data_IF_664035597184
#
_entry.id   IF_664035597184
#
_cell.length_a   1.000
_cell.length_b   1.000
_cell.length_c   1.000
_cell.angle_alpha   90.00
_cell.angle_beta   90.00
_cell.angle_gamma   90.00
#
_symmetry.space_group_name_H-M   'P 1'
#
loop_
_entity.id
_entity.type
_entity.pdbx_description
1 polymer ?
#
# COMPACT_ATOMS: atom_id res chain seq x y z
N UNK A 1 -16.24 -1.38 -12.07
CA UNK A 1 -15.01 -1.31 -13.19
C UNK A 1 -15.95 -0.38 -14.80
N UNK A 2 -15.74 0.39 -15.10
CA UNK A 2 -16.43 1.09 -15.91
C UNK A 2 -16.24 0.53 -17.37
N UNK A 3 -17.19 0.21 -18.15
CA UNK A 3 -17.14 -0.63 -19.22
C UNK A 3 -16.92 0.34 -20.48
N UNK A 4 -15.59 0.46 -21.29
CA UNK A 4 -15.59 1.20 -22.52
C UNK A 4 -16.49 1.14 -23.56
N UNK A 5 -17.91 1.84 -23.10
CA UNK A 5 -18.71 1.69 -24.32
C UNK A 5 -18.46 2.86 -25.32
N UNK A 6 -19.43 2.82 -25.96
CA UNK A 6 -19.43 3.90 -27.14
C UNK A 6 -19.63 5.18 -26.89
N UNK A 7 -20.79 5.31 -25.67
CA UNK A 7 -21.04 6.56 -25.31
C UNK A 7 -19.90 7.49 -24.66
N UNK A 8 -18.82 6.20 -23.44
CA UNK A 8 -18.14 7.24 -23.13
C UNK A 8 -16.50 7.97 -24.24
N UNK A 9 -16.68 7.28 -25.23
CA UNK A 9 -15.91 7.53 -26.00
C UNK A 9 -16.24 9.12 -27.03
N UNK A 10 -17.24 8.96 -27.38
CA UNK A 10 -18.34 9.83 -28.25
C UNK A 10 -18.26 10.90 -27.94
N UNK A 11 -18.16 11.74 -26.08
CA UNK A 11 -18.56 12.96 -26.38
C UNK A 11 -17.55 13.92 -25.74
N UNK A 12 -16.90 13.38 -26.91
CA UNK A 12 -15.78 14.97 -26.98
C UNK A 12 -14.16 14.34 -26.76
N UNK A 13 -13.29 15.04 -26.70
CA UNK A 13 -11.48 15.24 -26.20
C UNK A 13 -11.43 16.59 -25.50
N UNK A 14 -10.97 16.38 -24.33
CA UNK A 14 -10.38 17.77 -23.49
C UNK A 14 -8.76 17.76 -24.11
N UNK A 15 -8.61 19.15 -23.98
CA UNK A 15 -6.78 19.18 -24.12
C UNK A 15 -6.68 19.64 -22.58
N UNK A 16 -5.71 18.82 -22.07
CA UNK A 16 -5.26 19.22 -20.42
C UNK A 16 -3.69 19.42 -20.62
N UNK A 17 -3.22 20.25 -20.23
CA UNK A 17 -1.29 20.64 -19.77
C UNK A 17 -1.39 20.23 -18.34
N UNK A 18 -0.46 19.68 -18.26
CA UNK A 18 0.20 18.84 -16.93
C UNK A 18 1.00 19.18 -16.62
N UNK A 19 1.12 19.33 -15.03
CA UNK A 19 2.67 20.04 -14.38
C UNK A 19 3.42 21.23 -14.82
N UNK A 20 4.30 21.68 -14.40
CA UNK A 20 5.03 23.26 -14.73
C UNK A 20 5.37 23.70 -15.89
N UNK A 21 5.83 22.54 -16.57
CA UNK A 21 5.95 22.67 -18.58
C UNK A 21 5.01 22.43 -19.26
N UNK A 22 3.39 22.02 -19.26
CA UNK A 22 2.21 22.33 -19.44
C UNK A 22 2.63 20.71 -20.52
N UNK A 23 3.02 19.55 -19.77
CA UNK A 23 2.69 18.52 -20.54
C UNK A 23 1.25 18.40 -21.01
N UNK A 24 1.47 18.08 -22.53
CA UNK A 24 -0.14 18.01 -22.95
C UNK A 24 -0.94 16.44 -23.13
N UNK A 25 -1.92 16.58 -22.55
CA UNK A 25 -2.68 15.05 -22.97
C UNK A 25 -4.18 15.41 -23.61
N UNK A 26 -4.30 14.36 -24.29
CA UNK A 26 -5.80 14.67 -25.02
C UNK A 26 -6.88 13.05 -24.82
N UNK A 27 -8.23 13.77 -24.00
CA UNK A 27 -8.39 12.42 -23.11
C UNK A 27 -9.84 12.83 -23.50
N UNK A 28 -10.57 11.82 -23.59
CA UNK A 28 -12.23 11.53 -23.43
C UNK A 28 -12.83 12.26 -22.04
N UNK A 29 -13.56 12.89 -22.49
CA UNK A 29 -14.23 14.09 -21.00
C UNK A 29 -15.38 12.90 -20.85
N UNK A 30 -16.16 12.52 -21.27
CA UNK A 30 -16.97 11.43 -20.73
C UNK A 30 -16.06 9.90 -19.36
N UNK A 31 -14.68 9.79 -20.29
CA UNK A 31 -14.39 8.83 -19.36
C UNK A 31 -13.51 9.51 -18.00
N UNK A 32 -13.30 10.61 -18.65
CA UNK A 32 -12.71 11.32 -16.89
C UNK A 32 -13.87 11.46 -16.18
N UNK A 33 -15.15 12.10 -16.52
CA UNK A 33 -16.45 12.86 -15.79
C UNK A 33 -17.09 11.09 -15.57
N UNK A 34 -16.94 10.33 -15.84
CA UNK A 34 -17.23 9.05 -15.34
C UNK A 34 -16.64 8.21 -14.10
N UNK A 35 -15.20 8.48 -14.12
CA UNK A 35 -14.15 8.15 -13.05
C UNK A 35 -13.63 9.17 -12.12
N UNK A 36 -14.18 9.87 -11.93
CA UNK A 36 -14.01 11.29 -11.31
C UNK A 36 -14.76 12.30 -11.38
N UNK A 37 -15.70 12.41 -9.96
CA UNK A 37 -17.02 13.74 -9.97
C UNK A 37 -16.18 14.80 -9.90
N UNK A 38 -15.08 15.14 -8.92
CA UNK A 38 -14.04 16.14 -9.13
C UNK A 38 -13.47 17.07 -10.84
N UNK A 39 -13.63 16.07 -11.81
CA UNK A 39 -13.32 16.31 -13.36
C UNK A 39 -14.53 16.46 -14.00
N UNK A 40 -15.60 15.89 -13.39
CA UNK A 40 -16.66 15.87 -13.85
C UNK A 40 -17.66 17.68 -13.48
N UNK A 41 -17.31 18.06 -12.13
CA UNK A 41 -17.63 19.12 -11.83
C UNK A 41 -16.70 20.14 -12.66
N UNK A 42 -15.10 19.90 -12.76
CA UNK A 42 -14.47 21.01 -13.58
C UNK A 42 -14.95 21.08 -14.82
N UNK A 43 -15.56 20.04 -15.09
CA UNK A 43 -16.03 19.77 -16.76
C UNK A 43 -17.30 20.06 -17.00
N UNK A 44 -18.58 20.73 -16.09
CA UNK A 44 -19.52 20.84 -15.98
C UNK A 44 -20.11 21.66 -17.18
N UNK A 45 -19.05 23.10 -17.16
CA UNK A 45 -19.41 24.21 -18.47
C UNK A 45 -19.55 23.72 -19.56
N UNK A 46 -18.25 21.93 -20.23
CA UNK A 46 -18.26 21.70 -21.23
C UNK A 46 -19.15 21.75 -22.22
N UNK A 47 -20.49 21.91 -22.58
CA UNK A 47 -21.44 22.36 -23.32
C UNK A 47 -21.68 23.78 -23.58
N UNK A 48 -21.28 24.83 -22.67
CA UNK A 48 -21.67 26.08 -22.91
C UNK A 48 -20.98 26.54 -23.60
N UNK A 49 -19.88 26.26 -23.67
CA UNK A 49 -18.87 27.23 -25.05
C UNK A 49 -18.51 26.49 -25.98
N UNK A 50 -18.90 27.05 -26.95
CA UNK A 50 -18.45 26.68 -28.26
C UNK A 50 -16.65 27.23 -28.47
N UNK A 51 -16.23 26.04 -28.23
CA UNK A 51 -14.59 26.32 -28.25
C UNK A 51 -14.18 25.26 -27.66
N UNK A 52 -12.58 24.95 -27.96
CA UNK A 52 -11.82 23.94 -27.71
C UNK A 52 -11.93 23.57 -25.71
N UNK A 53 -12.14 22.59 -25.18
CA UNK A 53 -12.01 22.44 -23.88
C UNK A 53 -10.50 22.14 -23.11
N UNK A 54 -10.50 23.21 -22.48
CA UNK A 54 -8.90 23.02 -22.26
C UNK A 54 -8.67 23.64 -20.51
N UNK A 55 -7.77 22.44 -19.82
CA UNK A 55 -7.50 22.37 -18.55
C UNK A 55 -6.23 22.68 -18.40
N UNK A 56 -5.84 23.19 -17.01
CA UNK A 56 -4.44 23.02 -16.68
C UNK A 56 -4.23 22.47 -14.92
N UNK A 57 -3.38 21.64 -15.19
CA UNK A 57 -3.44 21.32 -14.04
C UNK A 57 -1.95 20.85 -13.16
N UNK A 58 -1.19 22.67 -13.00
CA UNK A 58 0.00 22.70 -13.26
C UNK A 58 1.08 22.05 -11.92
N UNK A 59 0.01 21.68 -11.23
CA UNK A 59 0.97 21.49 -9.52
C UNK A 59 1.17 19.61 -9.87
N UNK A 60 0.47 18.73 -10.77
CA UNK A 60 0.81 17.62 -10.73
C UNK A 60 1.76 17.00 -11.84
N UNK A 61 2.87 15.77 -11.41
CA UNK A 61 3.82 14.75 -11.95
C UNK A 61 2.52 14.49 -13.08
N UNK A 62 3.11 14.62 -14.99
CA UNK A 62 2.57 14.56 -16.35
C UNK A 62 2.73 12.38 -15.95
N UNK A 63 3.70 12.05 -15.31
CA UNK A 63 4.05 10.82 -15.27
C UNK A 63 3.21 9.66 -14.08
N UNK A 64 2.46 10.46 -13.38
CA UNK A 64 1.78 10.03 -12.90
C UNK A 64 0.04 10.58 -13.09
N UNK A 65 -0.04 11.38 -14.06
CA UNK A 65 -1.58 11.30 -14.72
C UNK A 65 -1.49 10.34 -15.95
N UNK A 66 -0.20 10.10 -16.33
CA UNK A 66 -0.52 9.38 -17.35
C UNK A 66 -1.03 8.18 -17.17
N UNK A 67 -0.33 7.41 -15.60
CA UNK A 67 -0.58 5.83 -15.65
C UNK A 67 -2.37 6.14 -14.78
N UNK A 68 -2.72 7.55 -14.20
CA UNK A 68 -3.88 7.54 -14.06
C UNK A 68 -5.38 7.56 -14.97
N UNK A 69 -4.43 7.94 -15.80
CA UNK A 69 -5.11 8.00 -17.45
C UNK A 69 -5.54 6.35 -17.88
N UNK A 70 -4.37 6.12 -18.22
CA UNK A 70 -3.93 4.49 -18.94
C UNK A 70 -5.07 3.26 -17.97
N UNK A 71 -4.87 4.00 -16.78
CA UNK A 71 -5.57 2.81 -16.10
C UNK A 71 -7.24 3.03 -16.05
N UNK A 72 -7.67 4.78 -16.18
CA UNK A 72 -9.16 4.65 -16.63
C UNK A 72 -9.45 4.24 -17.93
N UNK A 73 -8.80 3.91 -19.29
CA UNK A 73 -8.89 3.81 -19.99
C UNK A 73 -9.02 2.07 -20.28
N UNK A 74 -7.94 1.64 -19.46
CA UNK A 74 -7.59 0.02 -19.63
C UNK A 74 -7.89 -0.91 -18.37
N UNK A 75 -8.44 0.02 -17.39
CA UNK A 75 -8.35 -0.86 -16.26
C UNK A 75 -7.55 -1.75 -15.36
N UNK A 76 -5.93 -1.24 -15.95
CA UNK A 76 -4.86 -1.71 -15.61
C UNK A 76 -3.59 -0.66 -15.55
N UNK A 77 -2.73 -0.99 -14.51
CA UNK A 77 -1.91 0.23 -14.24
C UNK A 77 -0.28 0.33 -15.27
N UNK A 78 -0.74 -0.97 -16.58
CA UNK A 78 0.62 -1.21 -16.39
C UNK A 78 2.29 -0.90 -16.43
N UNK A 79 2.03 -1.45 -14.88
CA UNK A 79 3.33 -1.65 -14.32
C UNK A 79 3.91 -3.40 -13.81
N UNK A 80 4.17 -4.25 -14.08
CA UNK A 80 5.10 -5.12 -13.71
C UNK A 80 4.95 -4.84 -11.78
N UNK A 81 4.51 -5.41 -10.98
CA UNK A 81 4.56 -5.52 -9.28
C UNK A 81 6.25 -6.08 -9.11
N UNK A 82 6.65 -6.57 -9.81
CA UNK A 82 7.92 -7.57 -9.91
C UNK A 82 9.30 -6.16 -10.08
N UNK A 83 8.71 -5.64 -11.08
CA UNK A 83 9.68 -4.61 -11.35
C UNK A 83 10.10 -3.55 -10.70
N UNK A 84 11.58 -3.50 -10.57
CA UNK A 84 12.07 -2.47 -9.62
C UNK A 84 11.60 -1.09 -9.53
N UNK A 85 11.16 -0.77 -10.60
CA UNK A 85 10.70 0.65 -11.30
C UNK A 85 9.03 0.85 -10.53
N UNK A 86 8.94 -0.37 -10.06
CA UNK A 86 7.29 0.14 -9.51
C UNK A 86 7.76 -0.11 -7.77
N UNK A 87 8.21 1.45 -7.88
CA UNK A 87 8.32 1.40 -6.27
C UNK A 87 6.90 1.94 -5.01
N UNK A 88 7.42 1.92 -3.65
CA UNK A 88 6.34 2.07 -2.61
C UNK A 88 5.69 3.64 -3.06
N UNK A 89 6.97 4.53 -3.13
CA UNK A 89 6.70 5.64 -3.51
C UNK A 89 6.01 6.18 -4.53
N UNK A 90 5.94 5.00 -5.77
CA UNK A 90 4.96 5.44 -7.23
C UNK A 90 3.94 5.06 -6.48
N UNK A 91 3.31 4.36 -6.14
CA UNK A 91 1.95 3.35 -5.82
C UNK A 91 1.48 4.16 -4.25
N UNK A 92 2.34 4.67 -3.56
CA UNK A 92 1.33 5.84 -2.60
C UNK A 92 0.86 7.05 -3.40
N UNK A 93 1.82 7.81 -4.22
CA UNK A 93 1.83 8.85 -4.96
C UNK A 93 0.53 8.40 -6.01
N UNK A 94 0.65 7.71 -6.81
CA UNK A 94 -0.92 7.46 -7.51
C UNK A 94 -1.91 7.30 -6.89
N UNK A 95 -2.13 6.57 -5.56
CA UNK A 95 -3.42 7.19 -4.67
C UNK A 95 -3.69 8.07 -4.57
N UNK A 96 -2.33 8.81 -3.85
CA UNK A 96 -2.63 10.66 -3.72
C UNK A 96 -2.89 11.18 -4.57
N UNK A 97 -2.81 11.13 -6.12
CA UNK A 97 -3.24 11.70 -6.78
C UNK A 97 -4.92 11.61 -7.13
N UNK A 98 -5.26 10.01 -7.29
CA UNK A 98 -6.80 9.61 -7.04
C UNK A 98 -7.54 9.83 -6.02
N UNK A 99 -6.70 10.48 -4.52
CA UNK A 99 -7.49 10.67 -4.10
C UNK A 99 -7.52 12.38 -4.13
N UNK A 100 -6.90 13.13 -4.71
CA UNK A 100 -7.13 14.72 -5.21
C UNK A 100 -8.13 14.59 -6.42
N UNK A 101 -8.57 13.71 -7.05
CA UNK A 101 -8.64 13.73 -8.56
C UNK A 101 -10.49 12.99 -8.23
N UNK A 102 -10.73 12.46 -6.65
CA UNK A 102 -11.45 11.52 -6.26
C UNK A 102 -11.93 10.50 -7.50
N UNK A 103 -11.15 9.65 -7.66
CA UNK A 103 -11.20 8.30 -8.10
C UNK A 103 -11.08 7.29 -6.99
N UNK A 104 -12.26 6.83 -6.73
CA UNK A 104 -12.50 5.90 -5.55
C UNK A 104 -11.65 4.67 -6.09
N UNK A 105 -12.31 4.04 -7.33
CA UNK A 105 -11.97 2.95 -7.87
C UNK A 105 -10.60 3.20 -7.90
N UNK A 106 -9.53 3.66 -8.45
CA UNK A 106 -8.21 3.72 -8.43
C UNK A 106 -7.49 3.98 -7.09
N UNK A 107 -8.14 4.56 -6.18
CA UNK A 107 -7.71 4.36 -4.76
C UNK A 107 -7.76 3.24 -4.12
N UNK A 108 -8.67 2.29 -4.58
CA UNK A 108 -8.64 1.03 -3.90
C UNK A 108 -8.24 0.17 -5.05
N UNK A 109 -7.83 0.10 -5.96
CA UNK A 109 -7.25 -0.62 -6.91
C UNK A 109 -5.41 -0.46 -6.64
N UNK A 110 -4.95 0.73 -5.92
CA UNK A 110 -3.71 0.84 -5.60
C UNK A 110 -3.72 0.51 -4.31
N UNK A 111 -4.99 0.28 -3.17
CA UNK A 111 -4.94 -1.09 -1.94
C UNK A 111 -4.16 -2.39 -2.43
N UNK A 112 -5.01 -2.90 -3.48
CA UNK A 112 -4.75 -4.12 -3.87
C UNK A 112 -3.18 -4.41 -4.43
N UNK A 113 -3.33 -3.01 -5.50
CA UNK A 113 -1.62 -3.21 -5.94
C UNK A 113 -0.47 -3.50 -4.77
N UNK A 114 -0.58 -2.26 -3.61
CA UNK A 114 -0.08 -2.62 -2.10
C UNK A 114 0.18 -3.90 -2.05
N UNK A 115 -1.12 -4.13 -1.62
CA UNK A 115 -1.20 -5.60 -0.62
C UNK A 115 -0.19 -7.10 -1.79
N UNK A 116 -0.63 -6.80 -3.14
CA UNK A 116 -0.05 -7.87 -3.69
C UNK A 116 1.41 -7.42 -4.08
N UNK A 117 1.89 -6.46 -3.99
CA UNK A 117 3.44 -6.28 -3.96
C UNK A 117 3.88 -6.52 -2.62
N UNK A 118 3.41 -6.43 -1.36
CA UNK A 118 3.68 -6.94 -0.37
C UNK A 118 3.71 -8.25 -0.19
N UNK A 119 2.54 -9.27 -0.97
CA UNK A 119 2.50 -10.65 -0.73
C UNK A 119 4.02 -11.75 -1.33
N UNK A 120 4.04 -10.86 -2.75
CA UNK A 120 5.01 -11.25 -3.49
C UNK A 120 7.11 -10.73 -3.20
N UNK A 121 7.13 -9.95 -2.65
CA UNK A 121 8.29 -9.81 -1.81
C UNK A 121 8.99 -10.37 -0.79
N UNK A 122 10.48 -10.87 -0.62
CA UNK A 122 10.73 -11.73 0.32
C UNK A 122 10.69 -10.81 1.65
N UNK A 123 10.27 -11.60 2.69
CA UNK A 123 11.16 -10.76 4.27
C UNK A 123 11.62 -9.45 4.14
N UNK A 124 13.27 -9.50 4.04
CA UNK A 124 14.14 -8.72 3.70
C UNK A 124 13.97 -7.60 3.07
N UNK A 125 12.77 -7.40 2.28
CA UNK A 125 12.74 -6.66 0.78
C UNK A 125 11.71 -5.71 1.31
N UNK A 126 10.45 -6.31 2.29
CA UNK A 126 9.42 -5.57 2.45
C UNK A 126 9.39 -4.48 3.65
N UNK A 127 8.58 -3.36 2.70
CA UNK A 127 7.99 -2.24 3.38
C UNK A 127 8.34 -1.37 4.48
N UNK A 128 10.04 -1.35 4.17
CA UNK A 128 11.25 -0.36 5.25
C UNK A 128 11.25 1.45 4.17
N UNK A 129 9.68 1.41 4.75
CA UNK A 129 9.28 2.72 4.17
C UNK A 129 10.33 4.33 4.67
N UNK A 130 10.92 4.75 2.99
CA UNK A 130 11.90 5.93 3.66
C UNK A 130 10.74 6.91 4.63
N UNK A 131 11.80 7.71 5.29
CA UNK A 131 10.87 8.46 5.84
C UNK A 131 10.48 10.14 5.65
N UNK A 132 11.08 10.08 4.22
CA UNK A 132 10.13 10.99 3.40
C UNK A 132 9.02 10.44 3.09
N UNK A 133 8.56 9.58 2.12
CA UNK A 133 7.44 9.12 1.79
C UNK A 133 6.82 9.19 2.48
N UNK A 134 6.71 8.52 4.25
CA UNK A 134 6.11 8.84 5.30
C UNK A 134 5.40 10.18 5.65
N UNK A 135 6.10 10.87 5.22
CA UNK A 135 6.00 12.37 5.98
C UNK A 135 5.13 12.80 4.76
N UNK A 136 5.20 12.64 3.70
CA UNK A 136 4.57 13.27 2.40
C UNK A 136 2.90 12.82 2.46
N UNK A 137 3.13 11.45 3.05
CA UNK A 137 1.74 10.83 3.10
C UNK A 137 0.91 11.45 4.12
N UNK A 138 1.67 11.87 5.56
CA UNK A 138 1.04 12.48 6.44
C UNK A 138 0.97 14.03 6.43
N UNK A 139 1.31 14.93 5.44
CA UNK A 139 0.77 15.82 5.12
C UNK A 139 -0.24 16.28 4.38
N UNK A 140 0.03 15.06 3.37
CA UNK A 140 -1.08 15.39 2.01
C UNK A 140 -2.44 14.37 2.33
N UNK A 141 -2.69 13.98 3.33
CA UNK A 141 -3.97 13.19 4.15
C UNK A 141 -4.38 13.73 5.17
N UNK A 142 -5.74 13.57 5.89
CA UNK A 142 -6.13 13.01 6.84
C UNK A 142 -6.30 12.14 7.70
N UNK A 143 -6.17 12.10 9.17
CA UNK A 143 -6.01 10.84 9.87
C UNK A 143 -7.06 9.48 9.80
N UNK A 144 -8.00 10.23 9.23
CA UNK A 144 -8.96 8.86 8.76
C UNK A 144 -8.78 8.24 7.38
N UNK A 145 -7.23 8.63 6.57
CA UNK A 145 -6.88 8.02 5.49
C UNK A 145 -6.89 6.69 5.37
N UNK A 146 -7.23 5.76 4.02
CA UNK A 146 -7.26 5.05 3.84
C UNK A 146 -5.58 4.58 3.64
N UNK A 147 -4.88 5.15 3.04
CA UNK A 147 -3.06 5.30 3.09
C UNK A 147 -2.62 5.38 3.88
N UNK A 148 -3.00 5.79 5.04
CA UNK A 148 -2.24 6.14 6.49
C UNK A 148 -2.28 4.92 7.06
N UNK A 149 -3.61 4.17 7.21
CA UNK A 149 -3.66 2.92 7.66
C UNK A 149 -3.31 1.84 7.19
N UNK A 150 -3.45 1.80 5.82
CA UNK A 150 -2.47 0.47 5.24
C UNK A 150 -1.01 0.82 5.49
N UNK A 151 -0.31 1.93 4.60
CA UNK A 151 0.79 1.97 5.49
C UNK A 151 1.34 1.71 6.51
N UNK A 152 0.55 1.85 7.61
CA UNK A 152 0.79 2.02 9.44
C UNK A 152 0.73 -0.18 9.22
N UNK A 153 -0.34 -0.61 8.82
CA UNK A 153 -0.64 -1.38 9.04
C UNK A 153 0.49 -2.46 8.38
N UNK A 154 1.30 -2.41 6.86
CA UNK A 154 2.32 -2.57 6.71
C UNK A 154 3.53 -2.55 7.53
N UNK A 155 3.72 -1.26 7.47
CA UNK A 155 4.85 -0.88 8.92
C UNK A 155 4.84 -1.85 9.79
N UNK A 156 3.67 -2.04 10.65
CA UNK A 156 3.68 -2.92 11.66
C UNK A 156 3.87 -4.30 11.93
N UNK A 157 3.85 -4.72 10.36
CA UNK A 157 3.98 -6.29 10.31
C UNK A 157 5.28 -6.61 9.92
N UNK A 158 5.82 -5.84 8.75
CA UNK A 158 7.34 -5.69 8.15
C UNK A 158 8.06 -5.01 8.00
N UNK A 159 7.96 -3.66 8.67
CA UNK A 159 9.38 -2.76 8.61
C UNK A 159 10.29 -3.62 9.82
N UNK A 160 11.14 -3.63 9.54
CA UNK A 160 12.67 -3.83 10.53
C UNK A 160 12.62 -3.26 11.69
N UNK A 161 13.28 -3.52 12.38
CA UNK A 161 13.16 -2.87 13.94
C UNK A 161 14.60 -2.09 14.05
N UNK A 162 15.63 -2.65 13.36
CA UNK A 162 16.51 -1.97 12.93
C UNK A 162 16.71 -0.54 12.38
N UNK A 163 16.12 -0.27 10.99
CA UNK A 163 15.79 0.42 10.15
C UNK A 163 14.54 1.41 10.43
N UNK A 164 13.59 0.85 11.62
CA UNK A 164 12.92 1.90 12.05
C UNK A 164 13.42 2.37 13.43
N UNK A 165 14.44 2.32 13.89
CA UNK A 165 14.85 2.50 15.22
C UNK A 165 16.21 4.08 14.54
N UNK A 166 16.65 3.67 13.31
CA UNK A 166 17.58 4.24 12.34
C UNK A 166 16.96 5.55 12.47
N UNK A 167 16.01 5.49 11.94
CA UNK A 167 15.29 6.78 11.31
C UNK A 167 14.13 7.05 12.54
N UNK A 168 14.08 6.97 13.18
CA UNK A 168 12.83 7.17 14.36
C UNK A 168 12.63 8.65 14.47
N UNK A 169 13.20 9.23 14.63
CA UNK A 169 13.47 10.66 14.71
C UNK A 169 13.16 11.57 13.40
N UNK A 170 13.16 10.91 12.29
CA UNK A 170 12.98 11.22 11.04
C UNK A 170 11.64 11.06 10.44
N UNK A 171 10.69 9.94 11.18
CA UNK A 171 9.80 9.52 10.85
C UNK A 171 8.28 10.92 11.40
N UNK A 172 7.08 11.14 10.77
CA UNK A 172 6.35 12.28 11.70
C UNK A 172 6.02 11.72 12.86
N UNK A 173 6.13 12.78 13.74
CA UNK A 173 5.08 11.89 14.99
C UNK A 173 3.82 11.72 14.98
N UNK A 174 3.01 11.72 14.43
CA UNK A 174 1.72 11.21 14.35
C UNK A 174 1.61 9.74 13.51
N UNK A 175 2.75 9.36 12.58
CA UNK A 175 3.02 8.13 12.42
C UNK A 175 3.68 7.07 13.41
N UNK A 176 4.42 7.59 14.26
CA UNK A 176 4.89 7.25 15.26
C UNK A 176 4.05 6.34 16.20
N UNK A 177 3.14 7.48 16.76
CA UNK A 177 1.74 6.86 17.45
C UNK A 177 0.76 6.02 16.88
N UNK A 178 0.40 6.43 15.45
CA UNK A 178 -0.35 5.41 14.72
C UNK A 178 0.37 3.69 14.93
N UNK A 179 0.94 3.99 14.37
CA UNK A 179 2.66 2.90 14.26
C UNK A 179 2.24 2.16 15.93
N UNK A 180 2.60 2.87 16.67
CA UNK A 180 2.60 1.90 18.44
C UNK A 180 1.04 1.99 18.87
N UNK A 181 -0.35 2.38 18.47
CA UNK A 181 -1.35 2.07 18.62
C UNK A 181 -1.55 0.92 17.94
N UNK A 182 -1.11 0.50 16.70
CA UNK A 182 -1.40 -0.63 16.19
C UNK A 182 -0.65 -1.95 16.23
N UNK A 183 0.41 -1.43 16.70
CA UNK A 183 1.39 -2.57 17.39
C UNK A 183 1.00 -3.15 18.52
N UNK A 184 0.24 -2.22 19.45
CA UNK A 184 -0.34 -2.43 20.87
C UNK A 184 -1.50 -3.06 20.70
N UNK A 185 -1.98 -2.95 19.34
CA UNK A 185 -3.67 -3.57 18.90
C UNK A 185 -3.33 -5.13 18.30
N UNK A 186 -2.37 -5.32 17.91
CA UNK A 186 -1.41 -6.21 17.41
C UNK A 186 -1.17 -7.51 18.39
N UNK A 187 -0.33 -6.73 19.33
CA UNK A 187 0.08 -7.57 20.50
C UNK A 187 -0.99 -7.88 21.82
N UNK A 188 -2.26 -6.98 21.88
CA UNK A 188 -3.32 -7.06 22.75
C UNK A 188 -4.28 -8.06 21.89
N UNK A 189 -4.83 -8.04 20.83
CA UNK A 189 -5.40 -8.83 20.25
C UNK A 189 -5.28 -9.77 19.68
N UNK A 190 -3.68 -10.39 20.23
CA UNK A 190 -3.54 -11.50 19.81
C UNK A 190 -3.28 -11.86 18.07
N UNK A 191 -3.38 -10.61 17.28
CA UNK A 191 -3.35 -10.66 15.96
C UNK A 191 -2.79 -11.76 15.32
N UNK A 192 -2.83 -12.46 14.46
CA UNK A 192 -2.20 -13.93 13.83
C UNK A 192 -1.03 -12.79 12.96
N UNK A 193 -0.11 -13.77 13.03
CA UNK A 193 1.61 -13.45 12.31
C UNK A 193 0.98 -13.10 10.75
N UNK A 194 -0.89 -12.92 10.34
CA UNK A 194 -0.94 -12.48 9.12
C UNK A 194 -1.68 -10.77 9.02
N UNK A 195 -1.03 -10.40 8.13
CA UNK A 195 -1.00 -8.22 8.10
C UNK A 195 -2.85 -8.26 8.21
N UNK A 196 -3.37 -7.69 8.48
CA UNK A 196 -5.10 -7.43 8.29
C UNK A 196 -4.97 -7.22 6.89
N UNK A 197 -4.29 -6.04 6.30
CA UNK A 197 -4.15 -5.61 5.10
C UNK A 197 -4.41 -6.68 3.74
N UNK A 198 -3.55 -8.41 3.98
CA UNK A 198 -3.52 -9.22 3.20
C UNK A 198 -5.47 -10.29 3.52
N UNK A 199 -6.05 -10.14 4.32
CA UNK A 199 -6.97 -10.97 4.70
C UNK A 199 -8.43 -10.07 4.87
N UNK A 200 -7.97 -8.61 5.01
CA UNK A 200 -9.01 -7.79 5.16
C UNK A 200 -9.12 -7.11 4.67
N UNK A 201 -8.36 -6.49 2.74
CA UNK A 201 -8.39 -5.58 2.68
C UNK A 201 -9.69 -4.70 2.55
N UNK A 202 -10.80 -5.31 1.52
CA UNK A 202 -11.98 -3.98 1.83
C UNK A 202 -12.22 -3.47 3.14
N UNK A 203 -11.31 -3.74 4.22
CA UNK A 203 -11.79 -2.70 5.45
C UNK A 203 -10.62 -1.58 5.26
N UNK A 204 -9.82 -1.58 3.90
CA UNK A 204 -9.10 -0.16 4.12
C UNK A 204 -9.18 0.14 2.21
N UNK A 205 -10.41 -0.37 2.21
CA UNK A 205 -10.85 0.54 0.50
C UNK A 205 -11.60 2.39 1.32
N UNK A 206 -11.39 2.67 0.16
CA UNK A 206 -12.54 4.03 0.37
C UNK A 206 -13.80 3.90 0.17
N UNK A 207 -14.52 3.88 0.85
CA UNK A 207 -16.02 3.66 0.74
C UNK A 207 -16.70 4.90 -0.19
N UNK A 208 -17.18 4.94 -1.75
CA UNK A 208 -18.47 5.64 -2.28
C UNK A 208 -18.93 6.38 -1.27
N UNK A 209 -19.67 7.81 -1.83
CA UNK A 209 -20.10 8.78 -0.97
C UNK A 209 -21.41 7.80 -1.21
N UNK A 210 -22.67 7.74 -0.75
CA UNK A 210 -23.50 6.53 -0.98
C UNK A 210 -24.34 8.05 -1.64
N UNK A 211 -24.50 7.53 -3.14
CA UNK A 211 -25.88 7.83 -3.89
C UNK A 211 -26.85 7.75 -3.47
N UNK A 212 -27.62 9.03 -2.33
CA UNK A 212 -29.10 9.09 -2.27
C UNK A 212 -29.68 8.90 -3.16
N UNK A 213 -30.16 8.06 -3.82
CA UNK A 213 -31.03 7.27 -4.87
C UNK A 213 -32.57 8.59 -4.56
N UNK A 214 -32.75 9.49 -4.89
CA UNK A 214 -33.83 10.52 -4.98
C UNK A 214 -34.88 9.86 -5.69
N UNK A 215 -36.12 10.30 -5.29
CA UNK A 215 -37.62 9.30 -5.43
C UNK A 215 -37.55 9.47 -6.37
N UNK A 216 -38.03 8.22 -7.50
CA UNK A 216 -38.82 8.47 -8.61
C UNK A 216 -39.64 6.66 -8.66
N UNK A 217 -41.27 6.92 -8.81
CA UNK A 217 -42.32 7.31 -8.78
C UNK A 217 -43.76 6.71 -7.96
N UNK A 218 -44.54 7.19 -8.05
CA UNK A 218 -46.08 7.01 -7.04
C UNK A 218 -46.37 5.68 -7.49
N UNK A 219 -46.79 4.97 -6.40
CA UNK A 219 -47.71 3.95 -6.41
C UNK A 219 -49.43 4.32 -6.46
N UNK A 220 -49.43 4.33 -7.24
CA UNK A 220 -50.92 4.52 -7.79
C UNK A 220 -52.19 3.46 -7.06
N UNK A 221 -52.84 3.92 -6.35
CA UNK A 221 -53.89 3.27 -5.47
C UNK A 221 -54.83 2.46 -6.36
N UNK A 222 -54.92 0.91 -5.81
CA UNK A 222 -56.12 0.16 -5.83
C UNK A 222 -56.50 -0.79 -4.76
N UNK A 223 -57.22 -0.91 -4.49
CA UNK A 223 -57.87 -1.97 -3.77
C UNK A 223 -59.50 -1.91 -3.86
N UNK A 224 -60.12 -3.31 -3.82
CA UNK A 224 -59.50 -4.23 -3.20
C UNK A 224 -60.91 -5.46 -3.25
N UNK A 225 -60.44 -6.74 -3.21
CA UNK A 225 -62.01 -8.04 -2.20
C UNK A 225 -62.02 -8.76 -2.65
N UNK A 226 -61.98 -9.73 -1.36
CA UNK A 226 -63.04 -11.05 -1.63
C UNK A 226 -62.26 -12.37 -1.33
N UNK A 227 -61.82 -13.33 -0.14
CA UNK A 227 -62.80 -14.21 0.10
C UNK A 227 -61.91 -15.53 0.01
N UNK A 228 -61.99 -16.75 1.74
CA UNK A 228 -62.32 -18.10 1.52
C UNK A 228 -61.09 -18.76 0.98
N UNK A 229 -60.67 -19.67 1.73
CA UNK A 229 -61.58 -20.81 2.77
C UNK A 229 -60.08 -21.77 3.39
N UNK A 230 -60.81 -22.21 4.90
CA UNK A 230 -59.92 -23.18 5.97
C UNK A 230 -59.41 -24.62 5.54
N UNK A 231 -59.16 -24.98 6.46
CA UNK A 231 -59.13 -26.38 6.87
C UNK A 231 -57.28 -26.43 7.77
N UNK A 232 -57.07 -26.41 8.85
CA UNK A 232 -57.44 -27.85 10.21
C UNK A 232 -56.78 -28.93 10.21
N UNK A 233 -55.78 -28.79 11.06
CA UNK A 233 -55.53 -30.09 11.74
C UNK A 233 -53.96 -30.70 12.37
N UNK A 234 -53.93 -31.23 13.60
CA UNK A 234 -53.56 -31.87 14.55
C UNK A 234 -51.64 -31.62 14.92
N UNK A 235 -51.32 -32.14 16.10
CA UNK A 235 -52.20 -32.10 17.44
C UNK A 235 -50.24 -32.39 17.97
N UNK A 236 -50.02 -31.62 19.19
CA UNK A 236 -49.02 -32.04 20.22
C UNK A 236 -48.76 -33.11 20.84
N UNK A 237 -47.55 -33.80 21.75
CA UNK A 237 -48.10 -33.67 22.91
C UNK A 237 -46.42 -33.42 23.15
N UNK A 238 -46.57 -33.02 24.76
CA UNK A 238 -45.55 -32.87 26.16
C UNK A 238 -45.19 -33.81 26.66
N UNK A 239 -43.58 -33.49 26.82
CA UNK A 239 -43.63 -34.27 28.48
C UNK A 239 -41.68 -34.39 27.97
N UNK A 240 -40.87 -34.23 28.91
CA UNK A 240 -41.01 -33.83 30.43
C UNK A 240 -39.35 -33.71 31.30
N UNK A 241 -39.15 -32.44 31.72
CA UNK A 241 -37.86 -32.49 32.66
C UNK A 241 -36.86 -33.11 33.52
N UNK A 242 -35.82 -32.41 33.10
CA UNK A 242 -34.40 -32.92 34.30
C UNK A 242 -33.30 -33.45 34.24
N UNK A 243 -32.17 -33.16 34.10
CA UNK A 243 -31.82 -31.76 34.98
C UNK A 243 -30.84 -30.77 34.59
N UNK A 244 -30.58 -29.85 34.83
CA UNK A 244 -29.85 -28.75 34.61
C UNK A 244 -28.27 -29.03 34.64
N UNK A 245 -27.38 -29.33 33.88
CA UNK A 245 -25.70 -29.19 33.98
C UNK A 245 -25.83 -27.60 33.50
N UNK A 246 -25.21 -27.53 34.76
CA UNK A 246 -24.01 -26.16 34.50
C UNK A 246 -23.44 -25.95 33.37
N UNK A 247 -23.12 -25.31 32.56
CA UNK A 247 -22.59 -25.05 31.67
C UNK A 247 -21.03 -24.79 31.95
N UNK A 248 -21.26 -23.76 32.98
CA UNK A 248 -19.78 -23.08 33.56
C UNK A 248 -19.22 -23.67 34.06
N UNK A 249 -19.08 -25.29 34.62
CA UNK A 249 -18.33 -25.81 34.96
C UNK A 249 -17.87 -26.63 34.17
N UNK A 250 -18.07 -26.97 32.67
CA UNK A 250 -17.04 -28.08 31.74
C UNK A 250 -16.37 -26.74 31.21
N UNK A 251 -17.06 -25.72 31.11
CA UNK A 251 -16.10 -24.72 30.38
C UNK A 251 -14.55 -24.05 31.64
N UNK A 252 -14.58 -24.35 32.88
CA UNK A 252 -14.03 -24.10 33.83
C UNK A 252 -12.61 -25.39 33.56
N UNK A 253 -12.88 -26.22 33.48
CA UNK A 253 -12.45 -27.92 33.19
C UNK A 253 -11.98 -27.89 32.38
N UNK A 254 -12.26 -27.68 30.76
CA UNK A 254 -11.07 -27.58 29.78
C UNK A 254 -10.50 -26.42 29.72
N UNK A 255 -10.89 -24.96 29.96
CA UNK A 255 -9.62 -24.04 30.90
C UNK A 255 -8.65 -24.32 31.34
N UNK A 256 -8.81 -25.64 32.68
CA UNK A 256 -7.84 -25.53 33.01
C UNK A 256 -6.94 -26.11 32.27
N UNK A 257 -7.87 -27.49 31.34
CA UNK A 257 -6.85 -28.29 30.55
C UNK A 257 -5.88 -27.25 29.66
N UNK A 258 -6.43 -26.35 29.12
CA UNK A 258 -5.58 -25.57 27.90
C UNK A 258 -4.42 -25.15 28.68
N UNK A 259 -5.21 -24.33 29.93
CA UNK A 259 -3.52 -23.44 30.72
C UNK A 259 -2.64 -24.42 30.83
N UNK A 260 -2.89 -25.77 31.39
CA UNK A 260 -1.59 -27.05 31.67
C UNK A 260 -0.81 -26.92 30.23
N UNK A 261 -1.45 -27.16 29.13
CA UNK A 261 -0.75 -27.39 27.87
C UNK A 261 -0.03 -26.19 27.61
N UNK A 262 -0.58 -25.24 28.13
CA UNK A 262 0.14 -24.14 27.44
C UNK A 262 1.58 -23.94 28.25
N UNK A 263 1.40 -24.05 29.63
CA UNK A 263 2.58 -24.14 30.51
C UNK A 263 3.81 -25.72 29.72
N UNK A 264 3.12 -26.54 29.24
CA UNK A 264 4.14 -27.60 29.11
C UNK A 264 4.91 -26.81 27.81
N UNK A 265 3.51 -26.05 27.07
CA UNK A 265 4.41 -25.81 25.81
C UNK A 265 5.49 -24.44 25.89
N UNK A 266 5.17 -23.82 27.12
CA UNK A 266 6.27 -22.93 27.53
C UNK A 266 7.17 -23.15 28.00
N UNK A 267 7.23 -24.02 28.90
CA UNK A 267 8.31 -25.04 29.56
C UNK A 267 9.61 -25.76 28.97
N UNK A 268 8.91 -26.43 27.05
CA UNK A 268 9.78 -26.94 26.29
C UNK A 268 10.41 -25.82 25.50
N UNK A 269 9.79 -24.48 25.17
CA UNK A 269 10.25 -23.82 24.59
C UNK A 269 11.64 -22.71 25.50
N UNK A 270 11.35 -22.79 27.08
CA UNK A 270 12.60 -22.17 27.64
C UNK A 270 13.36 -23.25 27.87
N UNK A 271 13.35 -24.14 27.75
CA UNK A 271 14.39 -25.25 27.54
C UNK A 271 15.52 -25.74 26.36
N UNK A 272 14.47 -25.37 24.81
CA UNK A 272 15.01 -25.15 23.85
C UNK A 272 16.12 -23.77 24.01
N UNK A 273 15.52 -22.94 24.26
CA UNK A 273 16.20 -21.85 24.63
C UNK A 273 17.68 -21.69 25.67
N UNK A 274 17.50 -22.49 26.65
CA UNK A 274 18.74 -22.79 27.57
C UNK A 274 19.68 -23.78 26.80
N UNK A 275 19.14 -24.60 26.01
CA UNK A 275 20.08 -25.34 25.23
C UNK A 275 20.89 -24.92 24.16
N UNK A 276 20.39 -23.78 23.60
CA UNK A 276 20.79 -22.87 22.96
C UNK A 276 22.17 -21.87 23.29
N UNK A 277 21.73 -21.18 24.52
CA UNK A 277 22.42 -21.00 25.15
C UNK A 277 23.54 -21.12 26.05
N UNK A 278 23.43 -23.04 26.08
CA UNK A 278 24.63 -23.62 26.82
C UNK A 278 25.60 -23.73 25.30
N UNK A 279 25.00 -23.89 24.64
CA UNK A 279 25.87 -23.95 22.83
C UNK A 279 26.41 -23.07 22.23
N UNK A 280 25.94 -21.86 22.56
CA UNK A 280 26.19 -20.59 22.47
C UNK A 280 27.53 -20.44 24.00
N UNK A 281 27.78 -20.65 24.74
CA UNK A 281 28.64 -20.10 25.74
C UNK A 281 29.77 -21.39 25.63
N UNK A 282 29.06 -22.74 25.33
CA UNK A 282 30.48 -23.71 24.97
C UNK A 282 31.34 -22.91 23.34
N UNK A 283 30.75 -22.80 22.60
CA UNK A 283 31.33 -22.08 20.97
C UNK A 283 32.27 -20.61 21.82
N UNK A 284 32.04 -20.15 22.79
CA UNK A 284 32.93 -19.04 23.33
C UNK A 284 34.45 -19.43 24.09
N UNK A 285 34.51 -21.04 24.57
CA UNK A 285 34.82 -21.32 25.19
C UNK A 285 36.10 -22.36 24.63
N UNK A 286 36.29 -22.47 23.23
CA UNK A 286 37.13 -23.46 22.69
C UNK A 286 37.68 -22.65 21.76
N UNK A 287 38.06 -21.27 21.93
CA UNK A 287 38.66 -20.93 20.81
C UNK A 287 40.35 -20.42 21.57
N UNK A 288 41.52 -21.14 20.87
CA UNK A 288 42.93 -20.77 21.60
C UNK A 288 43.29 -19.49 21.08
N UNK A 289 43.37 -18.70 21.85
CA UNK A 289 44.23 -17.72 21.77
C UNK A 289 45.94 -17.50 21.51
N UNK A 290 46.63 -17.21 20.61
CA UNK A 290 48.40 -16.97 20.56
C UNK A 290 48.48 -15.81 20.28
N UNK A 291 49.28 -15.04 21.14
CA UNK A 291 49.71 -13.68 20.72
C UNK A 291 51.34 -13.72 20.72
N UNK A 292 51.60 -12.46 20.16
CA UNK A 292 53.02 -11.88 19.96
C UNK A 292 53.98 -12.44 19.16
N UNK A 293 55.16 -11.55 19.03
CA UNK A 293 55.41 -10.52 18.37
C UNK A 293 56.96 -10.10 18.08
N UNK A 294 57.87 -9.09 17.73
CA UNK A 294 58.68 -8.56 17.28
C UNK A 294 59.95 -9.18 15.88
N UNK A 295 60.49 -8.52 15.03
CA UNK A 295 61.81 -8.49 15.09
C UNK A 295 62.05 -7.36 13.92
N UNK A 296 63.41 -6.23 14.07
CA UNK A 296 63.71 -5.36 13.22
C UNK A 296 64.45 -5.41 12.08
N UNK A 297 64.60 -4.82 11.31
CA UNK A 297 65.70 -3.55 10.61
C UNK A 297 65.15 -3.32 9.31
N UNK A 298 65.69 -1.88 8.75
CA UNK A 298 66.06 -0.78 9.36
C UNK A 298 66.31 0.13 8.42
N UNK A 299 67.07 1.64 8.86
CA UNK A 299 67.72 2.38 8.34
C UNK A 299 66.73 3.20 7.44
N UNK A 300 66.94 4.53 7.35
CA UNK A 300 67.11 5.77 6.12
C UNK A 300 65.91 6.28 5.19
N UNK A 301 65.56 7.90 5.29
CA UNK A 301 66.04 8.90 5.44
C UNK A 301 65.35 9.64 5.47
N UNK A 302 66.06 10.95 6.00
CA UNK A 302 65.78 12.55 5.82
C UNK A 302 64.16 13.43 5.57
N UNK A 303 63.83 13.77 6.60
CA UNK A 303 63.70 15.61 6.60
C UNK A 303 62.35 16.17 5.58
N UNK A 304 61.29 16.56 6.42
CA UNK A 304 60.86 18.06 6.10
C UNK A 304 60.24 18.51 4.98
N UNK A 305 59.31 19.23 5.33
CA UNK A 305 58.45 20.63 5.27
C UNK A 305 58.22 21.00 4.12
N UNK A 306 57.10 21.03 3.63
CA UNK A 306 55.72 22.16 3.42
C UNK A 306 56.19 22.50 1.91
N UNK A 307 54.70 22.80 1.34
CA UNK A 307 54.12 24.40 0.40
C UNK A 307 54.34 23.96 -1.13
N UNK A 308 52.68 23.96 -1.56
CA UNK A 308 52.09 24.65 -2.30
C UNK A 308 52.25 24.70 -3.75
N UNK A 309 51.64 25.05 -4.55
CA UNK A 309 51.38 25.41 -5.84
C UNK A 309 50.44 24.49 -6.88
N UNK A 310 49.02 24.95 -7.53
CA UNK A 310 48.47 25.76 -8.48
C UNK A 310 48.52 25.08 -9.68
N UNK A 311 47.53 24.91 -10.54
CA UNK A 311 46.98 24.87 -11.92
C UNK A 311 47.42 23.58 -12.71
N UNK A 312 46.28 23.31 -13.82
CA UNK A 312 45.17 23.47 -14.39
C UNK A 312 44.41 22.73 -14.84
N UNK A 313 42.98 23.09 -14.91
CA UNK A 313 41.96 21.99 -16.31
C UNK A 313 42.39 21.76 -17.56
N UNK A 314 41.73 20.46 -18.54
CA UNK A 314 41.69 21.13 -19.51
C UNK A 314 39.99 20.46 -20.35
N UNK A 315 39.24 21.85 -20.58
CA UNK A 315 38.33 21.43 -21.40
C UNK A 315 38.00 20.63 -22.73
N UNK A 316 37.39 20.52 -23.38
CA UNK A 316 36.62 19.08 -23.98
C UNK A 316 36.67 19.18 -25.72
N UNK A 317 36.55 17.58 -25.68
CA UNK A 317 35.85 17.86 -27.24
C UNK A 317 34.78 17.46 -28.12
N UNK A 318 33.98 18.31 -28.68
CA UNK A 318 33.29 18.54 -29.18
C UNK A 318 33.02 16.87 -30.37
N UNK A 319 31.37 16.37 -30.10
CA UNK A 319 30.81 15.41 -31.07
C UNK A 319 30.28 15.66 -32.52
N UNK A 320 29.74 15.65 -33.88
CA UNK A 320 29.47 14.14 -33.84
C UNK A 320 30.04 13.67 -35.60
N UNK A 321 30.13 12.05 -35.49
CA UNK A 321 29.49 12.27 -37.47
C UNK A 321 28.35 11.12 -36.85
N UNK A 322 27.41 10.97 -37.84
CA UNK A 322 26.58 10.26 -38.57
C UNK A 322 26.68 8.68 -38.89
N UNK A 323 25.91 7.66 -38.36
CA UNK A 323 25.29 6.47 -39.09
C UNK A 323 24.62 6.00 -38.15
N UNK A 324 23.20 5.84 -39.09
CA UNK A 324 22.57 5.59 -39.42
C UNK A 324 23.11 3.59 -39.76
N UNK A 325 23.04 2.58 -39.24
CA UNK A 325 22.73 1.40 -39.92
C UNK A 325 22.35 0.31 -38.80
N UNK A 326 22.08 0.66 -37.91
CA UNK A 326 21.68 -0.39 -36.47
C UNK A 326 20.28 -0.46 -36.33
N UNK A 327 19.47 -0.55 -36.93
CA UNK A 327 18.09 -0.61 -36.78
C UNK A 327 17.29 -1.64 -37.60
N UNK A 328 17.84 -2.24 -38.24
CA UNK A 328 17.54 -4.07 -38.24
C UNK A 328 17.53 -5.39 -38.03
N UNK A 329 18.43 -5.02 -36.55
CA UNK A 329 18.61 -6.72 -35.54
C UNK A 329 17.19 -5.97 -33.98
N UNK A 330 16.92 -5.35 -34.50
CA UNK A 330 16.01 -5.04 -32.94
C UNK A 330 14.56 -5.33 -33.19
N UNK A 331 14.07 -5.66 -34.26
CA UNK A 331 12.24 -6.29 -34.63
C UNK A 331 12.66 -7.56 -35.24
N UNK A 332 13.56 -8.44 -34.08
CA UNK A 332 13.43 -9.94 -34.67
C UNK A 332 12.89 -10.66 -33.04
N UNK A 333 12.47 -9.75 -32.04
CA UNK A 333 12.55 -10.21 -30.56
C UNK A 333 11.34 -9.55 -29.86
N UNK A 334 9.82 -9.36 -30.46
CA UNK A 334 8.95 -8.85 -30.11
C UNK A 334 7.50 -9.17 -30.39
#
# INVERSE_FOLDING_TARGET
MIELTPDILAGGIVSIAVGPEGYPFDVHVELLCAHSPYLDQALEDRFEEAGTLYLTLEDDDPKLFTRAVSWMYSGRLGVSILDKSTTWKLLCDLWLLADKYQIIELQNHMIDTLKHKYSVLSEKERCNFAPSLVSDIYQRTPPSSQLRRAVTCMAVWAMDGDHFRKHYASFPREFREDKEKEQMRRTNELLSNKMPLAWATHTFYVEAPGYESSPSTPTTMTSPDKASTATNSNKTPVTSRGPAQDPMAETLATLQERVATLEKQLAFKNHSLAVIGTAASRAIENKPFSKGSSASAGVSNTTATSARKIQSLPTPPSSPPSAVDDLADLLEAL
#
